data_IF_560715768471
#
_entry.id   IF_560715768471
#
_cell.length_a   1.000
_cell.length_b   1.000
_cell.length_c   1.000
_cell.angle_alpha   90.00
_cell.angle_beta   90.00
_cell.angle_gamma   90.00
#
_symmetry.space_group_name_H-M   'P 1'
#
loop_
_entity.id
_entity.type
_entity.pdbx_description
1 polymer ?
#
# COMPACT_ATOMS: atom_id res chain seq x y z
N UNK A 1 -18.68 -21.17 -14.28
CA UNK A 1 -17.21 -20.36 -14.66
C UNK A 1 -17.17 -19.58 -13.44
N UNK A 2 -16.39 -20.05 -12.69
CA UNK A 2 -16.04 -19.07 -11.33
C UNK A 2 -15.80 -17.79 -11.66
N UNK A 3 -16.32 -17.02 -10.79
CA UNK A 3 -16.17 -15.63 -11.10
C UNK A 3 -14.47 -15.02 -11.00
N UNK A 4 -13.99 -14.17 -11.75
CA UNK A 4 -12.88 -13.49 -11.09
C UNK A 4 -12.32 -12.69 -9.83
N UNK A 5 -11.49 -13.07 -9.42
CA UNK A 5 -11.85 -13.03 -7.66
C UNK A 5 -13.00 -13.32 -6.53
N UNK A 6 -13.33 -14.40 -6.81
CA UNK A 6 -14.44 -15.08 -6.25
C UNK A 6 -13.96 -15.22 -4.39
N UNK A 7 -14.44 -15.25 -3.32
CA UNK A 7 -13.90 -15.70 -2.03
C UNK A 7 -13.20 -17.02 -2.00
N UNK A 8 -13.39 -17.78 -3.58
CA UNK A 8 -12.02 -18.97 -3.33
C UNK A 8 -11.41 -19.01 -4.28
N UNK A 9 -10.62 -17.23 -4.56
CA UNK A 9 -9.47 -16.91 -5.61
C UNK A 9 -8.56 -17.81 -5.23
N UNK A 10 -7.57 -18.47 -6.00
CA UNK A 10 -6.53 -19.18 -5.94
C UNK A 10 -7.08 -20.65 -5.03
N UNK A 11 -7.98 -20.42 -4.57
CA UNK A 11 -8.75 -22.01 -3.61
C UNK A 11 -8.77 -23.00 -4.86
N UNK A 12 -8.18 -23.97 -5.13
CA UNK A 12 -8.44 -24.94 -6.28
C UNK A 12 -9.08 -26.40 -5.72
N UNK A 13 -9.15 -26.57 -4.67
CA UNK A 13 -9.76 -27.67 -3.50
C UNK A 13 -10.56 -27.67 -2.38
N UNK A 14 -10.97 -28.20 -2.18
CA UNK A 14 -11.74 -28.74 -0.97
C UNK A 14 -10.98 -28.16 0.48
N UNK A 15 -10.23 -28.82 0.83
CA UNK A 15 -8.86 -28.65 1.74
C UNK A 15 -8.02 -27.19 1.60
N UNK A 16 -7.94 -26.59 0.35
CA UNK A 16 -7.63 -25.46 0.49
C UNK A 16 -8.75 -24.53 0.53
N UNK A 17 -9.80 -24.67 0.58
CA UNK A 17 -10.95 -23.77 0.86
C UNK A 17 -11.15 -23.57 2.19
N UNK A 18 -11.39 -25.11 2.92
CA UNK A 18 -11.04 -25.28 4.84
C UNK A 18 -9.94 -24.42 5.14
N UNK A 19 -8.98 -25.18 5.03
CA UNK A 19 -7.35 -24.63 5.54
C UNK A 19 -7.65 -22.94 5.31
N UNK A 20 -8.22 -21.97 4.58
CA UNK A 20 -7.57 -21.12 4.21
C UNK A 20 -9.03 -20.34 4.84
N UNK A 21 -10.34 -20.15 4.65
CA UNK A 21 -11.61 -19.77 5.31
C UNK A 21 -11.43 -20.19 6.52
N UNK A 22 -11.69 -20.72 7.45
CA UNK A 22 -11.48 -21.49 8.42
C UNK A 22 -10.12 -21.17 9.33
N UNK A 23 -9.04 -21.09 9.02
CA UNK A 23 -8.08 -21.34 10.13
C UNK A 23 -7.30 -20.12 9.37
N UNK A 24 -7.22 -20.04 8.30
CA UNK A 24 -5.83 -18.88 7.92
C UNK A 24 -6.68 -17.09 7.86
N UNK A 25 -7.64 -17.32 7.30
CA UNK A 25 -8.48 -15.75 6.98
C UNK A 25 -8.92 -15.05 8.41
N UNK A 26 -9.32 -15.70 9.28
CA UNK A 26 -9.20 -14.87 10.38
C UNK A 26 -8.05 -14.64 11.32
N UNK A 27 -6.98 -14.98 11.14
CA UNK A 27 -5.69 -14.29 11.76
C UNK A 27 -5.15 -13.20 11.44
N UNK A 28 -4.56 -12.63 12.79
CA UNK A 28 -3.77 -11.13 11.97
C UNK A 28 -2.80 -11.48 11.46
N UNK A 29 -2.48 -10.09 11.28
CA UNK A 29 -1.38 -9.93 10.36
C UNK A 29 -0.14 -9.49 11.20
N UNK A 30 0.91 -10.00 10.87
CA UNK A 30 2.70 -10.11 11.43
C UNK A 30 3.23 -9.66 10.22
N UNK A 31 3.58 -8.35 10.25
CA UNK A 31 4.13 -7.80 9.12
C UNK A 31 5.27 -6.88 9.48
N UNK A 32 6.57 -8.65 9.48
CA UNK A 32 7.78 -8.13 10.40
C UNK A 32 8.37 -8.00 9.06
N UNK A 33 8.35 -6.78 8.19
CA UNK A 33 9.09 -5.95 7.69
C UNK A 33 8.70 -5.11 6.29
N UNK A 34 8.65 -3.99 6.65
CA UNK A 34 8.19 -3.20 5.73
C UNK A 34 8.93 -2.29 5.68
N UNK A 35 7.79 -0.70 4.60
CA UNK A 35 8.53 0.51 4.10
C UNK A 35 7.70 1.65 4.70
N UNK A 36 6.61 1.63 5.58
CA UNK A 36 5.59 2.22 6.05
C UNK A 36 6.27 3.27 6.70
N UNK A 37 5.82 4.49 6.33
CA UNK A 37 6.82 6.32 7.07
C UNK A 37 6.03 6.14 8.29
N UNK A 38 6.96 6.11 9.09
CA UNK A 38 6.49 6.38 10.40
C UNK A 38 5.55 7.05 11.38
N UNK A 39 6.32 8.49 10.34
CA UNK A 39 5.35 9.77 10.79
C UNK A 39 3.94 9.84 9.77
N UNK A 40 3.53 9.14 9.02
CA UNK A 40 1.86 9.20 8.61
C UNK A 40 1.47 8.27 9.52
N UNK A 41 1.96 7.17 10.11
CA UNK A 41 1.46 6.75 10.83
C UNK A 41 1.37 7.34 12.68
N UNK A 42 2.22 7.75 12.86
CA UNK A 42 2.16 8.56 13.71
C UNK A 42 0.78 9.81 13.81
N UNK A 43 0.97 10.31 12.83
CA UNK A 43 0.02 10.99 12.56
C UNK A 43 -1.05 10.86 12.29
N UNK A 44 -1.42 9.27 12.40
CA UNK A 44 -2.88 9.18 11.66
C UNK A 44 -3.83 9.53 10.61
N UNK A 45 -2.75 9.80 9.49
CA UNK A 45 -2.99 10.29 8.21
C UNK A 45 -4.41 10.31 7.44
N UNK A 46 -5.24 10.87 7.54
CA UNK A 46 -6.09 10.74 6.36
C UNK A 46 -5.47 11.50 4.59
N UNK A 47 -5.59 10.49 3.78
CA UNK A 47 -5.15 10.78 2.92
C UNK A 47 -6.51 11.79 1.75
N UNK A 48 -6.21 12.51 1.12
CA UNK A 48 -7.32 13.18 0.24
C UNK A 48 -8.01 12.41 -0.60
N UNK A 49 -6.93 11.28 -1.46
CA UNK A 49 -7.78 10.84 -2.56
C UNK A 49 -7.00 9.38 -2.65
N UNK A 50 -7.50 8.99 -3.41
CA UNK A 50 -6.66 7.48 -3.81
C UNK A 50 -5.59 7.50 -4.31
N UNK A 51 -5.55 8.36 -5.61
CA UNK A 51 -4.07 8.48 -5.97
C UNK A 51 -2.83 8.67 -4.80
N UNK A 52 -3.01 8.99 -3.67
CA UNK A 52 -2.13 9.39 -2.65
C UNK A 52 -1.63 8.32 -2.19
N UNK A 53 -2.65 7.52 -1.51
CA UNK A 53 -2.04 5.87 -1.01
C UNK A 53 -1.73 5.12 -1.78
N UNK A 54 -2.26 5.05 -3.38
CA UNK A 54 -1.85 4.34 -4.47
C UNK A 54 -1.21 4.04 -5.17
N UNK A 55 -0.68 5.45 -5.66
CA UNK A 55 0.03 5.78 -7.15
C UNK A 55 1.54 6.79 -6.38
N UNK A 56 1.44 7.08 -4.82
CA UNK A 56 2.77 7.44 -4.77
C UNK A 56 3.76 6.58 -4.32
N UNK A 57 3.96 5.17 -4.27
CA UNK A 57 4.54 3.72 -3.95
C UNK A 57 4.02 2.59 -4.72
N UNK A 58 4.37 1.57 -4.24
CA UNK A 58 5.67 1.45 -4.38
C UNK A 58 6.67 1.29 -5.42
N UNK A 59 6.20 1.75 -7.09
CA UNK A 59 6.83 1.73 -7.70
C UNK A 59 6.64 0.94 -8.86
N UNK A 60 5.69 -0.24 -8.64
CA UNK A 60 5.22 -1.49 -9.77
C UNK A 60 4.16 -0.95 -10.66
N UNK A 61 3.17 0.15 -10.30
CA UNK A 61 2.40 0.73 -11.08
C UNK A 61 2.59 1.98 -11.69
N UNK A 62 4.10 2.14 -11.44
CA UNK A 62 4.79 3.59 -12.04
C UNK A 62 5.28 2.66 -13.07
N UNK A 63 6.35 1.21 -13.25
CA UNK A 63 6.90 0.79 -14.07
C UNK A 63 5.97 0.61 -15.38
N UNK A 64 4.80 -0.24 -14.75
CA UNK A 64 3.71 -0.72 -15.83
C UNK A 64 3.18 0.58 -16.21
N UNK A 65 2.64 1.42 -16.14
CA UNK A 65 2.40 2.71 -16.50
C UNK A 65 3.16 3.15 -18.07
N UNK A 66 4.93 3.06 -17.44
CA UNK A 66 5.98 3.68 -18.30
C UNK A 66 5.97 2.90 -19.36
N UNK A 67 6.28 1.19 -19.05
CA UNK A 67 5.98 -0.15 -20.28
C UNK A 67 4.79 -0.13 -21.09
N UNK A 68 3.47 0.65 -20.40
CA UNK A 68 2.86 1.03 -21.66
C UNK A 68 2.20 2.38 -21.91
N UNK A 69 3.66 2.71 -22.24
CA UNK A 69 3.73 3.80 -22.77
C UNK A 69 3.23 5.46 -22.01
N UNK A 70 3.21 5.26 -21.02
CA UNK A 70 2.46 6.54 -20.60
C UNK A 70 3.56 7.45 -20.22
N UNK A 71 3.13 8.87 -20.58
CA UNK A 71 4.35 10.01 -20.51
C UNK A 71 4.75 9.88 -18.87
N UNK A 72 5.63 10.18 -18.55
CA UNK A 72 5.77 10.94 -17.36
C UNK A 72 5.54 11.42 -16.40
N UNK A 73 4.82 12.76 -16.72
CA UNK A 73 4.17 14.01 -16.75
C UNK A 73 3.06 12.99 -15.80
N UNK A 74 1.99 12.06 -16.08
CA UNK A 74 1.29 11.25 -15.72
C UNK A 74 1.73 10.23 -14.84
N UNK A 75 3.42 9.95 -14.30
CA UNK A 75 3.62 9.31 -13.44
C UNK A 75 4.28 9.34 -12.25
N UNK A 76 5.54 10.21 -11.95
CA UNK A 76 5.73 10.90 -11.31
C UNK A 76 6.13 12.81 -11.54
N UNK A 77 5.31 12.97 -12.54
CA UNK A 77 5.49 14.16 -13.04
C UNK A 77 4.02 15.37 -12.34
N UNK A 78 3.69 16.35 -12.36
CA UNK A 78 2.57 17.41 -12.28
C UNK A 78 1.87 17.13 -12.44
N UNK A 79 1.28 16.20 -13.01
CA UNK A 79 -0.19 16.07 -13.83
C UNK A 79 -0.82 16.01 -12.52
N UNK A 80 -2.47 16.77 -12.38
CA UNK A 80 -2.99 16.14 -11.14
C UNK A 80 -3.52 14.64 -10.71
N UNK A 81 -3.96 14.56 -9.67
CA UNK A 81 -3.97 13.17 -8.90
C UNK A 81 -5.12 12.47 -9.83
N UNK A 82 -5.93 13.21 -10.00
CA UNK A 82 -6.80 12.05 -11.23
C UNK A 82 -6.61 12.02 -12.20
N UNK A 83 -5.67 13.04 -13.44
CA UNK A 83 -5.05 12.49 -14.35
C UNK A 83 -4.22 11.49 -13.81
N UNK A 84 -3.62 11.65 -13.08
CA UNK A 84 -2.45 9.95 -12.95
C UNK A 84 -3.27 8.84 -12.56
N UNK A 85 -4.52 8.81 -11.53
CA UNK A 85 -5.50 7.88 -11.92
C UNK A 85 -5.82 7.57 -13.12
N UNK A 86 -6.63 7.70 -13.66
CA UNK A 86 -7.01 7.95 -15.21
C UNK A 86 -6.35 6.97 -16.02
N UNK A 87 -5.27 7.59 -15.69
CA UNK A 87 -3.94 6.85 -16.35
C UNK A 87 -3.24 5.66 -15.70
N UNK A 88 -3.77 5.46 -14.88
CA UNK A 88 -3.27 4.17 -14.33
C UNK A 88 -4.85 3.39 -15.06
N UNK A 89 -5.97 3.65 -14.18
CA UNK A 89 -7.00 2.92 -14.68
C UNK A 89 -6.82 2.62 -16.03
N UNK A 90 -6.31 3.73 -16.97
CA UNK A 90 -6.05 3.02 -18.98
C UNK A 90 -5.41 1.77 -18.89
N UNK A 91 -4.60 2.16 -17.77
CA UNK A 91 -3.18 0.68 -18.25
C UNK A 91 -3.83 -0.58 -17.34
N UNK A 92 -4.60 -0.82 -16.26
CA UNK A 92 -4.80 -1.69 -15.56
C UNK A 92 -5.81 -2.93 -16.49
N UNK A 93 -6.08 -2.72 -17.65
CA UNK A 93 -7.04 -3.84 -18.52
C UNK A 93 -5.68 -4.69 -19.49
N UNK A 94 -4.53 -3.80 -19.42
CA UNK A 94 -3.15 -4.14 -20.17
C UNK A 94 -1.98 -4.94 -18.90
N UNK A 95 -2.43 -5.19 -17.60
CA UNK A 95 -2.02 -5.90 -16.78
C UNK A 95 -2.18 -7.10 -16.52
N UNK A 96 -3.39 -7.59 -17.56
CA UNK A 96 -3.98 -9.30 -17.16
C UNK A 96 -2.48 -10.16 -17.25
N UNK A 97 -2.38 -11.36 -16.08
CA UNK A 97 -1.21 -12.52 -15.65
C UNK A 97 -0.28 -11.28 -14.78
N UNK A 98 -0.19 -9.85 -14.96
CA UNK A 98 0.41 -9.29 -13.88
C UNK A 98 0.03 -9.21 -12.83
N UNK A 99 0.81 -9.58 -11.18
CA UNK A 99 0.40 -9.04 -10.05
C UNK A 99 -0.21 -8.11 -9.82
N UNK A 100 0.14 -6.80 -10.47
CA UNK A 100 -0.88 -5.67 -10.12
C UNK A 100 -2.55 -6.01 -10.72
N UNK A 101 -2.44 -6.63 -11.77
CA UNK A 101 -4.31 -6.77 -11.94
C UNK A 101 -4.59 -7.50 -10.43
N UNK A 102 -4.39 -8.94 -9.88
CA UNK A 102 -4.34 -9.47 -8.76
C UNK A 102 -5.12 -8.15 -7.71
N UNK A 103 -3.90 -7.69 -7.23
CA UNK A 103 -3.57 -6.65 -6.40
C UNK A 103 -4.29 -5.63 -6.25
N UNK A 104 -4.76 -4.64 -7.54
CA UNK A 104 -5.55 -3.39 -8.20
C UNK A 104 -7.11 -3.80 -7.44
N UNK A 105 -7.61 -5.12 -8.01
CA UNK A 105 -8.89 -5.45 -7.73
C UNK A 105 -8.98 -5.93 -6.19
N UNK A 106 -8.17 -6.72 -5.51
CA UNK A 106 -8.05 -6.95 -4.02
C UNK A 106 -8.25 -5.89 -3.03
N UNK A 107 -7.30 -4.43 -3.18
CA UNK A 107 -7.16 -3.52 -3.00
C UNK A 107 -8.42 -2.80 -2.78
N UNK A 108 -9.16 -2.97 -3.76
CA UNK A 108 -10.51 -2.20 -4.19
C UNK A 108 -11.25 -3.06 -3.50
N UNK A 109 -11.57 -4.24 -3.54
CA UNK A 109 -12.60 -5.30 -2.94
C UNK A 109 -12.59 -4.91 -1.21
N UNK A 110 -11.33 -5.60 -0.71
CA UNK A 110 -11.08 -5.55 0.70
C UNK A 110 -11.61 -4.21 1.47
N UNK A 111 -10.47 -2.95 1.07
CA UNK A 111 -10.78 -1.70 1.65
C UNK A 111 -12.02 -1.01 0.83
N UNK A 112 -12.15 -0.59 -0.69
CA UNK A 112 -13.70 -0.27 -0.70
C UNK A 112 -14.68 -0.73 -0.75
N UNK A 113 -14.83 -2.07 -0.76
CA UNK A 113 -16.16 -3.38 -1.45
C UNK A 113 -16.42 -2.71 -2.88
N UNK A 114 -15.30 -2.62 -3.94
CA UNK A 114 -15.78 -2.24 -5.42
C UNK A 114 -15.07 -3.58 -5.81
N UNK A 115 -15.98 -4.06 -6.39
CA UNK A 115 -16.20 -5.38 -6.98
C UNK A 115 -15.77 -5.66 -8.76
N UNK A 116 -16.55 -3.82 -9.31
CA UNK A 116 -16.27 -3.70 -10.52
C UNK A 116 -14.67 -3.62 -10.72
N UNK A 117 -14.52 -4.07 -12.24
CA UNK A 117 -12.86 -4.22 -13.16
C UNK A 117 -13.05 -2.37 -13.12
N UNK A 118 -11.26 -1.95 -12.70
CA UNK A 118 -11.13 -0.98 -13.07
C UNK A 118 -10.31 -1.33 -14.57
N UNK A 119 -11.25 0.04 -15.31
CA UNK A 119 -10.35 0.46 -16.36
C UNK A 119 -11.17 2.21 -16.78
N UNK A 120 -10.76 2.44 -18.17
CA UNK A 120 -11.21 4.05 -18.26
C UNK A 120 -12.68 4.35 -18.04
N UNK A 121 -13.57 3.50 -18.31
CA UNK A 121 -15.27 3.50 -18.10
C UNK A 121 -15.37 3.43 -16.80
N UNK A 122 -14.92 3.04 -15.59
CA UNK A 122 -15.07 2.51 -14.65
C UNK A 122 -14.01 3.17 -13.73
N UNK A 123 -13.32 4.15 -13.96
CA UNK A 123 -12.30 4.53 -13.53
C UNK A 123 -12.61 6.25 -12.39
N UNK A 124 -13.97 6.85 -13.16
CA UNK A 124 -14.37 8.22 -12.51
C UNK A 124 -15.02 7.79 -10.89
N UNK A 125 -16.31 6.66 -11.57
CA UNK A 125 -17.01 5.93 -10.29
C UNK A 125 -16.19 5.15 -9.60
N UNK A 126 -14.92 4.96 -9.67
CA UNK A 126 -14.49 3.91 -8.83
C UNK A 126 -13.65 5.17 -7.77
N UNK A 127 -12.82 6.26 -8.50
CA UNK A 127 -12.27 7.34 -7.69
C UNK A 127 -13.09 8.12 -6.93
N UNK A 128 -14.57 8.79 -7.32
CA UNK A 128 -15.45 9.21 -6.21
C UNK A 128 -15.70 7.82 -5.21
N UNK A 129 -15.89 7.28 -5.43
CA UNK A 129 -16.35 5.98 -4.05
C UNK A 129 -15.31 6.08 -3.29
N UNK A 130 -14.03 5.66 -3.77
CA UNK A 130 -12.49 5.36 -2.86
C UNK A 130 -12.58 6.40 -2.15
N UNK A 131 -12.48 7.83 -2.67
CA UNK A 131 -12.35 8.78 -1.96
C UNK A 131 -13.44 9.54 -1.06
N UNK A 132 -14.51 9.45 -1.50
CA UNK A 132 -15.78 9.56 -0.28
C UNK A 132 -15.24 8.63 1.04
N UNK A 133 -15.11 7.41 0.82
CA UNK A 133 -14.77 6.33 1.91
C UNK A 133 -13.17 6.96 2.95
N UNK A 134 -12.23 7.64 1.72
CA UNK A 134 -11.10 8.14 2.51
C UNK A 134 -11.09 9.62 3.25
N UNK A 135 -12.23 9.83 3.28
CA UNK A 135 -12.95 11.25 4.30
C UNK A 135 -13.44 10.51 5.60
N UNK A 136 -13.65 9.23 5.64
CA UNK A 136 -14.23 8.83 7.19
C UNK A 136 -12.96 8.21 8.14
N UNK A 137 -13.20 8.64 9.14
CA UNK A 137 -11.88 8.29 10.06
C UNK A 137 -11.64 6.67 9.86
N UNK A 138 -12.23 5.64 9.60
CA UNK A 138 -12.20 4.35 9.29
C UNK A 138 -10.98 4.22 8.32
N UNK A 139 -10.95 4.98 7.63
CA UNK A 139 -9.78 5.25 6.50
C UNK A 139 -8.64 6.04 6.73
N UNK A 140 -8.17 6.65 7.67
CA UNK A 140 -7.12 6.84 8.29
C UNK A 140 -6.13 6.09 8.20
N UNK A 141 -4.74 6.30 8.08
CA UNK A 141 -3.40 5.28 8.25
C UNK A 141 -3.72 3.87 9.53
N UNK A 142 -4.38 4.63 10.55
CA UNK A 142 -4.12 3.63 12.16
C UNK A 142 -5.96 3.01 11.91
N UNK A 143 -6.54 3.57 11.40
CA UNK A 143 -7.89 2.96 10.73
C UNK A 143 -7.89 1.37 9.64
N UNK A 144 -7.49 1.76 8.51
CA UNK A 144 -6.82 0.94 7.20
C UNK A 144 -5.70 -0.32 8.33
N UNK A 145 -4.85 0.15 8.77
CA UNK A 145 -4.05 -1.39 10.08
C UNK A 145 -5.40 -1.76 10.28
N UNK A 146 -5.99 -1.44 11.17
CA UNK A 146 -6.83 -1.79 12.21
C UNK A 146 -7.87 -2.14 11.09
N UNK A 147 -8.30 -1.95 10.22
CA UNK A 147 -9.37 -2.81 9.62
C UNK A 147 -9.12 -4.23 8.81
N UNK A 148 -7.44 -4.27 8.94
CA UNK A 148 -6.86 -5.45 7.86
C UNK A 148 -6.47 -6.29 9.34
N UNK A 149 -6.98 -6.42 10.93
CA UNK A 149 -6.40 -6.84 11.96
C UNK A 149 -4.74 -7.03 11.88
N UNK A 150 -4.26 -6.01 11.17
CA UNK A 150 -2.51 -5.83 11.38
C UNK A 150 -2.02 -5.74 13.10
N UNK A 151 -1.23 -6.47 13.71
CA UNK A 151 -1.32 -6.44 14.63
C UNK A 151 0.54 -5.85 15.00
N UNK A 152 1.53 -6.32 14.42
CA UNK A 152 2.71 -5.49 14.29
C UNK A 152 3.07 -5.50 13.18
N UNK A 153 3.88 -4.54 13.20
CA UNK A 153 4.55 -3.74 12.01
C UNK A 153 5.58 -3.47 12.57
N UNK A 154 6.94 -3.82 11.27
CA UNK A 154 8.65 -3.35 11.29
C UNK A 154 8.78 -3.05 10.61
N UNK A 155 9.02 -1.44 10.59
CA UNK A 155 9.27 -0.76 9.38
C UNK A 155 10.98 -0.73 9.65
N UNK A 156 11.38 -0.06 8.40
CA UNK A 156 12.79 -0.27 8.27
C UNK A 156 13.85 1.29 8.08
N UNK A 157 14.18 1.03 9.23
CA UNK A 157 14.80 2.11 9.83
C UNK A 157 16.69 2.70 9.43
N UNK A 158 17.36 3.54 9.08
CA UNK A 158 18.43 3.96 9.53
C UNK A 158 19.07 4.36 10.34
N UNK A 159 20.24 3.65 10.72
CA UNK A 159 20.95 3.50 12.37
C UNK A 159 21.00 5.13 13.00
N UNK A 160 21.02 6.22 12.11
CA UNK A 160 21.00 7.54 12.36
C UNK A 160 19.53 8.23 12.55
N UNK A 161 18.50 7.66 12.39
CA UNK A 161 17.19 7.97 13.03
C UNK A 161 16.99 8.50 14.32
N UNK A 162 16.04 9.29 14.35
CA UNK A 162 16.03 9.51 15.41
C UNK A 162 14.77 8.60 16.83
N UNK A 163 14.03 7.88 15.65
CA UNK A 163 12.73 6.88 16.18
C UNK A 163 11.72 8.14 16.98
N UNK A 164 11.49 9.38 16.46
CA UNK A 164 10.35 9.88 17.19
C UNK A 164 9.12 9.36 17.13
N UNK A 165 8.89 9.21 16.04
CA UNK A 165 7.43 8.72 15.62
C UNK A 165 7.33 7.28 16.09
N UNK A 166 8.11 6.57 16.26
CA UNK A 166 7.91 5.32 16.70
C UNK A 166 7.29 5.37 18.33
N UNK A 167 8.16 6.43 19.30
CA UNK A 167 8.47 6.84 20.41
C UNK A 167 6.82 7.35 20.70
N UNK A 168 6.41 8.04 19.85
CA UNK A 168 4.84 9.14 19.77
C UNK A 168 4.00 7.77 19.84
N UNK A 169 3.88 6.72 18.54
CA UNK A 169 3.13 5.73 18.57
C UNK A 169 3.07 5.01 19.75
N UNK A 170 3.96 4.77 20.38
CA UNK A 170 3.96 3.76 21.54
C UNK A 170 2.93 4.67 22.46
N UNK A 171 3.23 6.15 22.77
CA UNK A 171 2.71 6.57 23.76
C UNK A 171 0.98 6.87 23.34
N UNK A 172 0.50 6.42 22.30
CA UNK A 172 -1.11 6.93 21.69
C UNK A 172 -2.08 5.65 22.07
N UNK A 173 -1.82 4.29 22.40
CA UNK A 173 -2.54 3.31 22.84
C UNK A 173 -3.18 2.91 21.44
N UNK A 174 -2.70 2.50 20.24
CA UNK A 174 -2.91 2.65 18.46
C UNK A 174 -3.58 1.01 18.63
N UNK A 175 -2.67 0.25 20.05
CA UNK A 175 -3.09 -0.91 19.73
C UNK A 175 -2.10 -2.06 18.66
N UNK A 176 -1.74 -1.73 17.49
CA UNK A 176 -0.65 -2.01 16.42
C UNK A 176 0.27 -1.68 17.17
N UNK A 177 1.48 -2.83 17.00
CA UNK A 177 3.23 -2.04 17.47
C UNK A 177 3.76 -2.12 16.63
N UNK A 178 4.27 -0.72 16.07
CA UNK A 178 4.99 0.13 15.40
C UNK A 178 6.45 -0.50 15.78
N UNK A 179 7.21 -1.18 15.59
CA UNK A 179 8.69 -1.57 15.71
C UNK A 179 9.59 -0.99 15.04
N UNK A 180 10.54 -0.71 14.80
CA UNK A 180 11.97 -0.33 14.01
C UNK A 180 12.92 -1.30 13.88
N UNK A 181 13.05 -1.55 12.62
CA UNK A 181 14.48 -2.40 12.48
C UNK A 181 15.74 -2.04 11.38
N UNK A 182 16.72 -2.16 12.14
CA UNK A 182 18.26 -1.69 12.05
C UNK A 182 18.45 -2.06 10.50
N UNK A 183 18.90 -0.77 9.69
CA UNK A 183 19.34 -1.48 8.19
C UNK A 183 20.07 -0.18 7.72
N UNK A 184 21.65 -0.98 8.16
CA UNK A 184 23.13 -0.24 8.04
C UNK A 184 23.80 0.48 7.08
N UNK A 185 22.98 0.34 5.59
CA UNK A 185 23.35 0.37 3.97
C UNK A 185 24.19 1.05 4.19
N UNK A 186 24.17 2.51 4.52
CA UNK A 186 24.81 4.40 4.85
C UNK A 186 26.08 4.10 5.18
N UNK A 187 25.62 3.20 6.66
CA UNK A 187 26.70 2.70 7.38
C UNK A 187 28.26 1.89 7.06
N UNK A 188 27.74 1.00 6.19
CA UNK A 188 28.19 0.00 5.77
C UNK A 188 28.83 0.11 4.12
N UNK A 189 28.66 1.40 3.65
CA UNK A 189 29.29 1.76 2.20
C UNK A 189 30.28 2.57 2.22
N UNK A 190 31.08 2.63 2.20
CA UNK A 190 32.43 3.75 2.30
C UNK A 190 32.91 4.11 1.03
N UNK A 191 32.74 3.19 -0.03
CA UNK A 191 32.71 3.83 -1.43
C UNK A 191 31.66 4.89 -1.60
N UNK A 192 30.17 4.96 -1.18
CA UNK A 192 29.26 5.84 -1.30
C UNK A 192 29.96 7.49 -1.25
N UNK A 193 29.61 8.07 -2.28
CA UNK A 193 30.02 9.37 -2.33
C UNK A 193 29.30 10.39 -0.71
N UNK A 194 28.37 9.99 -0.44
CA UNK A 194 27.87 10.93 0.96
C UNK A 194 28.03 9.85 2.39
N UNK A 195 29.64 9.18 2.22
CA UNK A 195 29.56 7.99 3.53
C UNK A 195 30.17 9.11 4.65
N UNK A 196 30.87 10.09 4.11
CA UNK A 196 31.81 10.78 4.94
C UNK A 196 30.28 11.97 5.52
N UNK A 197 29.27 12.34 4.89
CA UNK A 197 28.64 13.37 5.11
C UNK A 197 27.57 12.49 5.85
N UNK A 198 27.27 11.12 6.23
CA UNK A 198 26.59 9.79 6.82
C UNK A 198 27.47 10.29 8.22
N UNK A 199 28.14 9.62 8.12
CA UNK A 199 29.27 9.53 9.52
C UNK A 199 29.00 10.97 10.70
N UNK A 200 28.61 12.37 9.92
CA UNK A 200 28.29 13.03 10.65
C UNK A 200 27.01 13.59 11.14
N UNK A 201 26.20 12.42 11.26
CA UNK A 201 24.81 12.75 11.36
C UNK A 201 24.68 11.83 13.16
#
# INVERSE_FOLDING_TARGET
MTPFLSDDFLLQSETARTLYHQHAAPQPIIDYHCHLPPDQIAQNRQFENITQIWLYGDHYKWRAMRANGVNERFVTGNATDWEKFEKWAETVPYTVRNPLYHWTHLELRRYFGITELLNKDSARRIYDQCNALLQTPEYSVQGLLTKMKVKVVCTTDDPADSLEYHQAIAGQGFGTQILPTFRPDKAMTPEASDYRAYLNK
#
